data_IF_368745687251
#
_entry.id   IF_368745687251
#
_cell.length_a   1.000
_cell.length_b   1.000
_cell.length_c   1.000
_cell.angle_alpha   90.00
_cell.angle_beta   90.00
_cell.angle_gamma   90.00
#
_symmetry.space_group_name_H-M   'P 1'
#
loop_
_entity.id
_entity.type
_entity.pdbx_description
1 polymer ?
#
# COMPACT_ATOMS: atom_id res chain seq x y z
N UNK A 1 30.39 4.32 17.79
CA UNK A 1 29.84 4.86 16.51
C UNK A 1 28.18 4.70 15.92
N UNK A 2 27.76 5.73 16.57
CA UNK A 2 26.08 6.07 16.54
C UNK A 2 25.72 5.65 14.82
N UNK A 3 25.37 4.54 14.70
CA UNK A 3 24.47 4.39 13.88
C UNK A 3 23.44 5.08 13.81
N UNK A 4 23.59 6.37 13.37
CA UNK A 4 21.69 7.42 13.23
C UNK A 4 21.33 7.12 11.85
N UNK A 5 20.10 6.30 11.95
CA UNK A 5 19.45 5.51 10.98
C UNK A 5 18.97 6.98 10.14
N UNK A 6 19.78 7.45 9.17
CA UNK A 6 18.96 8.60 8.13
C UNK A 6 17.78 8.05 7.38
N UNK A 7 16.69 8.28 8.51
CA UNK A 7 15.42 8.34 7.71
C UNK A 7 15.61 9.88 6.84
N UNK A 8 15.68 9.68 5.75
CA UNK A 8 15.38 10.64 4.96
C UNK A 8 13.92 10.51 5.04
N UNK A 9 13.60 12.31 4.59
CA UNK A 9 11.96 12.41 4.98
C UNK A 9 11.10 11.65 3.69
N UNK A 10 10.35 11.06 3.62
CA UNK A 10 10.15 10.24 2.61
C UNK A 10 8.90 11.70 1.86
N UNK A 11 9.79 11.71 0.53
CA UNK A 11 8.54 12.62 -0.07
C UNK A 11 7.42 12.30 -0.81
N UNK A 12 6.50 13.50 -1.05
CA UNK A 12 5.32 13.01 -1.20
C UNK A 12 5.32 11.65 -1.99
N UNK A 13 6.37 11.88 -3.55
CA UNK A 13 6.03 10.92 -4.31
C UNK A 13 6.43 9.83 -4.09
N UNK A 14 7.63 9.34 -3.08
CA UNK A 14 7.55 7.54 -2.79
C UNK A 14 6.52 7.36 -1.95
N UNK A 15 5.76 8.34 -1.48
CA UNK A 15 4.61 7.71 -0.32
C UNK A 15 3.81 7.31 -1.38
N UNK A 16 3.37 7.78 -2.26
CA UNK A 16 2.49 7.11 -3.20
C UNK A 16 2.89 6.21 -4.06
N UNK A 17 4.54 5.82 -5.02
CA UNK A 17 4.66 4.55 -4.61
C UNK A 17 4.57 3.16 -3.49
N UNK A 18 4.66 4.02 -2.46
CA UNK A 18 4.36 2.39 -1.25
C UNK A 18 3.17 2.24 -1.02
N UNK A 19 2.07 3.33 -1.51
CA UNK A 19 0.48 2.99 -0.90
C UNK A 19 0.07 1.87 -2.37
N UNK A 20 0.65 2.47 -3.55
CA UNK A 20 0.62 1.77 -5.32
C UNK A 20 1.03 0.39 -4.60
N UNK A 21 2.18 0.46 -4.35
CA UNK A 21 3.19 -1.01 -4.20
C UNK A 21 2.40 -1.85 -3.50
N UNK A 22 1.58 -1.57 -2.47
CA UNK A 22 1.05 -2.59 -1.37
C UNK A 22 -0.34 -2.83 -2.15
N UNK A 23 -1.23 -1.94 -2.87
CA UNK A 23 -2.23 -2.88 -3.35
C UNK A 23 -1.79 -3.09 -4.45
N UNK A 24 -0.75 -3.20 -5.07
CA UNK A 24 -0.54 -3.78 -6.20
C UNK A 24 -0.05 -5.13 -5.67
N UNK A 25 0.90 -5.49 -4.96
CA UNK A 25 1.11 -6.77 -3.85
C UNK A 25 -0.87 -7.35 -3.83
N UNK A 26 -1.48 -7.03 -3.49
CA UNK A 26 -3.06 -7.53 -3.21
C UNK A 26 -3.88 -7.53 -4.80
N UNK A 27 -3.34 -7.08 -6.35
CA UNK A 27 -3.96 -6.97 -7.42
C UNK A 27 -4.90 -8.30 -7.64
N UNK A 28 -4.17 -9.23 -7.15
CA UNK A 28 -4.48 -10.59 -7.97
C UNK A 28 -5.92 -10.85 -7.47
N UNK A 29 -6.28 -10.33 -6.39
CA UNK A 29 -7.72 -10.34 -5.47
C UNK A 29 -7.91 -11.75 -5.01
N UNK A 30 -6.39 -12.50 -4.22
CA UNK A 30 -6.27 -13.67 -3.64
C UNK A 30 -6.29 -12.65 -1.93
N UNK A 31 -6.28 -13.63 -1.25
CA UNK A 31 -5.71 -13.46 0.52
C UNK A 31 -4.35 -13.39 0.32
N UNK A 32 -3.65 -12.51 0.89
CA UNK A 32 -2.69 -12.28 1.35
C UNK A 32 -2.21 -12.02 2.89
N UNK A 33 -1.13 -13.20 3.31
CA UNK A 33 -0.65 -12.65 4.70
C UNK A 33 0.01 -11.35 5.04
N UNK A 34 -0.12 -10.36 5.74
CA UNK A 34 0.47 -9.24 6.32
C UNK A 34 2.06 -9.60 5.91
N UNK A 35 2.19 -10.40 6.73
CA UNK A 35 4.36 -11.08 6.31
C UNK A 35 4.32 -10.53 4.95
N UNK A 36 3.67 -11.33 3.75
CA UNK A 36 3.76 -11.11 2.47
C UNK A 36 4.27 -9.62 2.07
N UNK A 37 2.85 -8.84 2.47
CA UNK A 37 3.57 -7.55 2.35
C UNK A 37 4.76 -6.77 2.76
N UNK A 38 4.78 -7.23 4.04
CA UNK A 38 6.39 -6.72 4.79
C UNK A 38 6.92 -7.31 3.99
N UNK A 39 7.44 -8.32 3.51
CA UNK A 39 8.79 -8.77 2.38
C UNK A 39 8.57 -7.98 1.51
N UNK A 40 7.74 -7.81 0.41
CA UNK A 40 7.40 -7.26 -0.54
C UNK A 40 7.53 -6.02 -0.61
N UNK A 41 7.85 -4.96 0.32
CA UNK A 41 7.51 -3.52 0.63
C UNK A 41 8.42 -3.10 1.96
N UNK A 42 9.50 -2.67 1.74
CA UNK A 42 10.33 -2.11 2.66
C UNK A 42 10.21 -1.47 3.33
N UNK A 43 9.22 -1.22 4.27
CA UNK A 43 8.62 -0.73 5.33
C UNK A 43 8.77 -1.14 6.70
N UNK A 44 8.82 -0.18 8.15
CA UNK A 44 8.74 -0.10 9.24
C UNK A 44 7.87 -0.52 9.63
N UNK A 45 7.58 -1.84 10.21
CA UNK A 45 6.43 -1.98 11.03
C UNK A 45 5.44 -1.14 11.33
N UNK A 46 5.72 -0.67 12.20
CA UNK A 46 4.60 0.51 12.78
C UNK A 46 4.62 1.71 11.49
N UNK A 47 4.73 1.58 10.55
CA UNK A 47 4.70 2.30 9.56
C UNK A 47 3.28 1.65 9.02
N UNK A 48 3.57 0.69 8.28
CA UNK A 48 2.32 -0.57 8.12
C UNK A 48 1.28 -0.78 8.32
N UNK A 49 1.52 -1.35 9.77
CA UNK A 49 -0.01 -0.84 10.32
C UNK A 49 -0.97 0.21 10.04
N UNK A 50 -0.64 1.46 10.31
CA UNK A 50 -1.58 2.49 10.44
C UNK A 50 -1.65 2.52 8.86
N UNK A 51 -0.96 1.91 7.68
CA UNK A 51 -1.39 2.26 6.34
C UNK A 51 -2.56 1.63 5.72
N UNK A 52 -2.10 0.05 6.44
CA UNK A 52 -3.29 -1.13 6.48
C UNK A 52 -4.52 -0.88 7.14
N UNK A 53 -4.75 -0.40 8.26
CA UNK A 53 -5.55 0.61 8.56
C UNK A 53 -6.46 1.50 8.15
N UNK A 54 -5.89 2.35 7.28
CA UNK A 54 -6.00 3.21 6.32
C UNK A 54 -7.07 2.25 5.13
N UNK A 55 -6.58 1.66 4.68
CA UNK A 55 -7.29 0.95 3.52
C UNK A 55 -8.56 0.11 4.04
N UNK A 56 -8.22 0.12 5.18
CA UNK A 56 -9.70 -0.91 5.60
C UNK A 56 -10.74 0.61 5.95
N UNK A 57 -10.43 1.07 6.66
CA UNK A 57 -11.23 2.33 6.91
C UNK A 57 -11.77 2.77 5.90
N UNK A 58 -10.69 3.44 4.52
CA UNK A 58 -11.40 3.60 3.30
C UNK A 58 -11.87 2.46 2.24
N UNK A 59 -12.50 1.43 2.95
CA UNK A 59 -13.09 0.74 1.84
C UNK A 59 -12.17 -0.04 1.29
N UNK A 60 -10.45 0.07 0.94
CA UNK A 60 -10.12 -0.37 -0.11
C UNK A 60 -9.70 -1.69 0.02
N UNK A 61 -9.64 -2.46 1.32
CA UNK A 61 -9.23 -3.90 1.64
C UNK A 61 -9.81 -4.59 2.48
N UNK A 62 -10.36 -5.89 2.55
CA UNK A 62 -10.68 -6.22 3.56
C UNK A 62 -9.36 -6.94 4.43
N UNK A 63 -9.37 -6.83 5.84
CA UNK A 63 -9.02 -7.70 7.21
C UNK A 63 -9.28 -8.70 7.75
N UNK A 64 -9.02 -9.80 7.86
CA UNK A 64 -9.44 -11.06 7.85
C UNK A 64 -8.42 -11.28 9.68
N UNK A 65 -8.65 -10.16 10.57
CA UNK A 65 -8.12 -10.44 12.13
C UNK A 65 -7.46 -12.21 12.36
N UNK A 66 -8.29 -12.89 12.72
CA UNK A 66 -8.05 -13.99 12.88
C UNK A 66 -6.85 -14.75 12.25
N UNK A 67 -6.71 -14.44 11.02
CA UNK A 67 -5.75 -14.97 9.66
C UNK A 67 -4.57 -14.34 9.39
N UNK A 68 -4.60 -12.75 9.94
CA UNK A 68 -3.83 -12.03 9.57
C UNK A 68 -3.45 -11.94 7.70
N UNK A 69 -4.93 -11.79 6.98
CA UNK A 69 -5.01 -12.16 5.47
C UNK A 69 -5.52 -10.78 5.44
N UNK A 70 -5.12 -10.16 4.11
CA UNK A 70 -5.66 -9.32 3.47
C UNK A 70 -5.93 -9.43 1.93
N UNK A 71 -7.25 -8.72 1.24
CA UNK A 71 -7.60 -8.82 0.24
C UNK A 71 -8.21 -7.35 -0.32
N UNK A 72 -7.51 -7.42 -0.99
CA UNK A 72 -8.04 -5.89 -2.12
C UNK A 72 -10.31 -5.96 -2.49
N UNK A 73 -10.64 -4.74 -2.11
CA UNK A 73 -12.00 -4.79 -2.51
C UNK A 73 -11.71 -4.34 -4.05
N UNK A 74 -13.09 -4.10 -4.82
CA UNK A 74 -13.24 -3.64 -6.16
C UNK A 74 -12.83 -2.27 -5.66
N UNK A 75 -13.19 -1.31 -4.90
CA UNK A 75 -13.01 -0.04 -4.31
C UNK A 75 -10.70 0.22 -4.56
N UNK A 76 -10.33 -0.30 -3.98
CA UNK A 76 -8.94 -0.40 -4.16
C UNK A 76 -8.12 -1.14 -5.57
N UNK A 77 -9.19 -1.82 -6.15
CA UNK A 77 -8.88 -1.92 -7.58
C UNK A 77 -8.68 -0.91 -8.40
N UNK A 78 -10.26 0.19 -8.17
CA UNK A 78 -10.26 1.31 -8.87
C UNK A 78 -9.35 2.29 -8.48
N UNK A 79 -8.46 2.43 -7.68
CA UNK A 79 -7.59 2.97 -7.46
C UNK A 79 -6.89 2.86 -8.02
N UNK A 80 -6.13 1.52 -7.89
CA UNK A 80 -4.75 1.23 -8.94
C UNK A 80 -4.89 1.22 -10.57
N UNK A 81 -6.63 1.43 -11.17
CA UNK A 81 -6.51 1.64 -12.24
C UNK A 81 -7.15 3.14 -12.66
N UNK A 82 -6.69 4.16 -11.97
CA UNK A 82 -6.84 5.31 -12.45
C UNK A 82 -5.67 6.12 -13.05
N UNK A 83 -6.00 6.55 -14.07
CA UNK A 83 -4.89 7.18 -14.97
C UNK A 83 -4.06 8.21 -13.74
N UNK A 84 -2.98 8.26 -14.26
CA UNK A 84 -1.75 9.25 -13.54
C UNK A 84 -2.12 10.80 -13.96
N UNK A 85 -1.86 11.90 -13.44
CA UNK A 85 -2.26 12.92 -13.68
C UNK A 85 -1.86 13.46 -14.78
N UNK A 86 -0.51 12.84 -15.67
CA UNK A 86 0.43 12.84 -16.62
C UNK A 86 -0.75 12.10 -18.05
N UNK A 87 -1.28 11.00 -17.35
CA UNK A 87 -1.87 9.98 -18.84
C UNK A 87 -3.06 11.02 -18.97
N UNK A 88 -4.07 11.54 -18.11
CA UNK A 88 -4.90 12.80 -17.66
C UNK A 88 -5.02 14.06 -19.36
N UNK A 89 -3.78 14.40 -18.72
CA UNK A 89 -3.10 15.92 -19.45
C UNK A 89 -2.48 15.28 -21.02
N UNK A 90 -2.27 14.25 -21.56
CA UNK A 90 -1.81 14.01 -22.81
C UNK A 90 -3.11 12.91 -23.65
N UNK A 91 -4.27 12.79 -23.11
CA UNK A 91 -5.15 11.98 -23.63
C UNK A 91 -6.33 13.08 -23.86
N UNK A 92 -6.01 14.57 -23.67
CA UNK A 92 -6.72 15.88 -23.92
C UNK A 92 -6.02 16.43 -26.04
#
# INVERSE_FOLDING_TARGET
MDMKEMHAPIDGKQIWEVLDGILGVLEDSNGHLVREIKEAIWLPEEKLAPILRFFVDFDLISWEDEKSMLRIKPSGLSVLRLPSEYEIENAM
#
